data_IF_670554286951
#
_entry.id   IF_670554286951
#
_cell.length_a   1.000
_cell.length_b   1.000
_cell.length_c   1.000
_cell.angle_alpha   90.00
_cell.angle_beta   90.00
_cell.angle_gamma   90.00
#
_symmetry.space_group_name_H-M   'P 1'
#
loop_
_entity.id
_entity.type
_entity.pdbx_description
1 polymer ?
#
# COMPACT_ATOMS: atom_id res chain seq x y z
N UNK A 1 30.91 -26.80 3.10
CA UNK A 1 29.45 -27.60 2.80
C UNK A 1 28.33 -27.37 3.15
N UNK A 2 26.97 -27.72 2.35
CA UNK A 2 26.23 -27.26 2.27
C UNK A 2 25.34 -26.95 3.57
N UNK A 3 25.45 -28.01 4.23
CA UNK A 3 24.68 -27.49 5.81
C UNK A 3 25.03 -26.87 6.37
N UNK A 4 26.44 -25.94 6.36
CA UNK A 4 26.75 -25.05 7.45
C UNK A 4 25.97 -23.81 6.64
N UNK A 5 26.46 -23.25 4.90
CA UNK A 5 25.81 -22.70 4.21
C UNK A 5 24.61 -22.00 4.68
N UNK A 6 23.68 -23.16 4.30
CA UNK A 6 22.11 -23.13 5.20
C UNK A 6 21.71 -22.41 6.63
N UNK A 7 22.47 -22.71 7.67
CA UNK A 7 22.80 -22.36 8.50
C UNK A 7 23.65 -20.77 8.43
N UNK A 8 24.20 -20.38 8.08
CA UNK A 8 24.60 -19.29 7.80
C UNK A 8 23.52 -18.38 6.86
N UNK A 9 23.00 -18.51 6.09
CA UNK A 9 22.27 -18.27 5.12
C UNK A 9 20.86 -17.51 6.41
N UNK A 10 20.48 -18.46 7.41
CA UNK A 10 19.02 -18.48 7.86
C UNK A 10 19.41 -17.48 9.43
N UNK A 11 21.32 -17.49 9.41
CA UNK A 11 21.67 -16.59 10.55
C UNK A 11 21.94 -15.07 10.18
N UNK A 12 22.14 -15.03 8.75
CA UNK A 12 22.83 -13.95 8.18
C UNK A 12 20.95 -12.86 8.24
N UNK A 13 19.84 -13.63 7.40
CA UNK A 13 18.88 -13.77 7.60
C UNK A 13 18.15 -12.92 8.89
N UNK A 14 18.39 -13.63 10.41
CA UNK A 14 18.23 -12.77 11.46
C UNK A 14 18.50 -11.99 11.86
N UNK A 15 19.61 -11.64 11.65
CA UNK A 15 21.04 -10.78 11.71
C UNK A 15 20.42 -9.18 10.98
N UNK A 16 19.92 -9.34 9.86
CA UNK A 16 19.18 -8.44 9.56
C UNK A 16 17.72 -8.03 9.55
N UNK A 17 17.41 -8.51 11.04
CA UNK A 17 16.15 -8.01 11.55
C UNK A 17 15.00 -9.06 11.31
N UNK A 18 15.16 -10.16 11.23
CA UNK A 18 14.08 -10.85 10.75
C UNK A 18 13.72 -12.20 10.96
N UNK A 19 12.31 -12.65 11.61
CA UNK A 19 12.03 -13.99 12.29
C UNK A 19 12.65 -14.83 11.80
N UNK A 20 12.64 -15.97 12.58
CA UNK A 20 13.51 -17.39 12.38
C UNK A 20 12.13 -17.87 11.23
N UNK A 21 11.27 -17.90 11.33
CA UNK A 21 9.93 -18.72 11.18
C UNK A 21 9.76 -17.85 9.12
N UNK A 22 10.98 -16.99 8.90
CA UNK A 22 10.35 -15.78 7.24
C UNK A 22 10.97 -17.04 6.32
N UNK A 23 12.28 -17.64 6.61
CA UNK A 23 12.53 -18.25 5.62
C UNK A 23 12.77 -19.59 5.10
N UNK A 24 11.50 -19.88 4.31
CA UNK A 24 11.60 -21.49 3.78
C UNK A 24 12.65 -22.56 3.58
N UNK A 25 12.67 -23.37 3.50
CA UNK A 25 13.79 -24.48 2.62
C UNK A 25 13.64 -23.82 1.43
N UNK A 26 12.75 -23.91 0.42
CA UNK A 26 12.89 -23.28 -1.24
C UNK A 26 13.60 -22.00 -1.68
N UNK A 27 13.18 -21.05 -0.53
CA UNK A 27 13.86 -19.70 -0.21
C UNK A 27 15.90 -19.79 0.23
N UNK A 28 15.90 -20.88 1.26
CA UNK A 28 17.15 -20.91 1.17
C UNK A 28 17.76 -21.88 0.03
N UNK A 29 17.34 -22.67 -0.59
CA UNK A 29 18.04 -23.31 -1.89
C UNK A 29 18.32 -22.58 -2.77
N UNK A 30 16.64 -21.43 -3.17
CA UNK A 30 17.21 -19.98 -4.35
C UNK A 30 18.08 -19.44 -3.63
N UNK A 31 18.48 -19.07 -2.34
CA UNK A 31 19.81 -18.27 -2.03
C UNK A 31 21.05 -18.89 -2.71
N UNK A 32 21.19 -20.34 -2.17
CA UNK A 32 22.58 -21.16 -2.57
C UNK A 32 22.61 -21.01 -3.83
N UNK A 33 21.70 -21.71 -4.93
CA UNK A 33 22.05 -20.75 -6.41
C UNK A 33 22.18 -19.71 -6.54
N UNK A 34 21.84 -18.79 -6.47
CA UNK A 34 22.33 -17.11 -6.83
C UNK A 34 23.95 -16.79 -6.01
N UNK A 35 24.32 -17.59 -4.58
CA UNK A 35 25.70 -17.74 -4.01
C UNK A 35 26.59 -18.36 -5.03
N UNK A 36 25.90 -19.77 -6.27
CA UNK A 36 26.67 -19.91 -6.79
C UNK A 36 27.26 -19.08 -8.32
N UNK A 37 26.23 -18.37 -8.55
CA UNK A 37 26.68 -17.70 -9.34
C UNK A 37 27.42 -16.28 -9.20
N UNK A 38 28.08 -15.14 -10.51
CA UNK A 38 28.32 -14.16 -9.61
C UNK A 38 27.51 -12.64 -9.40
N UNK A 39 26.25 -12.98 -10.17
CA UNK A 39 25.46 -12.19 -9.77
C UNK A 39 24.21 -12.46 -9.50
N UNK A 40 23.16 -11.66 -8.75
CA UNK A 40 22.06 -12.29 -8.73
C UNK A 40 20.66 -11.53 -7.81
N UNK A 41 19.53 -11.56 -8.20
CA UNK A 41 18.46 -11.23 -6.85
C UNK A 41 17.76 -11.91 -6.86
N UNK A 42 16.81 -12.13 -5.55
CA UNK A 42 15.81 -12.78 -5.03
C UNK A 42 15.01 -12.09 -4.08
N UNK A 43 13.58 -12.21 -4.44
CA UNK A 43 12.48 -11.56 -3.82
C UNK A 43 12.40 -12.57 -2.64
N UNK A 44 12.20 -12.08 -1.20
CA UNK A 44 11.91 -12.92 -0.13
C UNK A 44 10.72 -12.47 0.61
N UNK A 45 10.23 -13.32 1.61
CA UNK A 45 9.72 -12.63 2.24
C UNK A 45 9.39 -11.12 3.15
N UNK A 46 8.49 -10.41 3.38
CA UNK A 46 8.31 -9.35 4.00
C UNK A 46 9.05 -8.09 3.20
N UNK A 47 9.16 -8.22 1.69
CA UNK A 47 9.94 -7.46 0.73
C UNK A 47 11.31 -7.31 0.89
N UNK A 48 11.85 -8.38 1.61
CA UNK A 48 13.25 -8.42 1.11
C UNK A 48 13.45 -8.92 0.15
N UNK A 49 14.53 -8.09 -0.29
CA UNK A 49 15.83 -8.87 -1.37
C UNK A 49 17.16 -8.73 -1.49
N UNK A 50 17.14 -10.72 -1.39
CA UNK A 50 18.42 -10.28 -1.15
C UNK A 50 19.53 -10.44 -2.65
N UNK A 51 20.32 -9.40 -2.88
CA UNK A 51 21.14 -9.19 -4.15
C UNK A 51 22.50 -9.75 -3.75
N UNK A 52 23.42 -10.13 -5.17
CA UNK A 52 24.48 -10.93 -4.75
C UNK A 52 25.25 -10.09 -5.93
N UNK A 53 26.13 -9.19 -5.47
CA UNK A 53 27.23 -8.66 -6.13
C UNK A 53 28.66 -9.09 -6.44
N UNK A 54 29.08 -9.72 -7.04
CA UNK A 54 30.65 -10.41 -7.09
C UNK A 54 30.90 -11.39 -5.77
N UNK A 55 31.28 -10.87 -4.72
CA UNK A 55 31.14 -12.04 -3.61
C UNK A 55 30.73 -11.52 -1.97
N UNK A 56 29.64 -10.38 -2.04
CA UNK A 56 28.85 -9.64 -1.50
C UNK A 56 27.34 -10.42 -1.59
N UNK A 57 26.73 -10.88 -0.51
CA UNK A 57 25.20 -11.07 -0.20
C UNK A 57 24.48 -9.91 0.83
N UNK A 58 23.86 -9.21 -0.22
CA UNK A 58 23.39 -8.26 0.53
C UNK A 58 21.41 -8.70 0.75
N UNK A 59 21.01 -8.36 2.22
CA UNK A 59 19.63 -8.13 2.47
C UNK A 59 19.13 -6.94 2.58
N UNK A 60 18.36 -6.55 1.29
CA UNK A 60 18.16 -5.02 0.71
C UNK A 60 16.50 -4.88 1.17
N UNK A 61 16.43 -4.06 1.83
CA UNK A 61 14.59 -3.63 2.06
C UNK A 61 14.30 -4.69 3.20
N UNK A 62 12.77 -4.84 3.70
CA UNK A 62 12.51 -5.73 4.58
C UNK A 62 12.83 -5.21 6.15
N UNK A 63 13.42 -3.91 6.36
CA UNK A 63 12.84 -3.85 7.88
C UNK A 63 11.96 -4.06 8.29
N UNK A 64 11.75 -4.88 9.08
CA UNK A 64 10.28 -5.28 9.37
C UNK A 64 9.85 -4.80 9.89
N UNK A 65 8.94 -4.08 8.62
CA UNK A 65 7.64 -3.17 9.19
C UNK A 65 6.48 -3.91 9.81
N UNK A 66 6.60 -3.79 11.08
CA UNK A 66 5.01 -4.54 11.87
C UNK A 66 3.70 -4.05 10.92
N UNK A 67 3.06 -5.30 10.37
CA UNK A 67 1.44 -5.00 9.84
C UNK A 67 1.27 -3.76 10.69
N UNK A 68 1.15 -2.67 9.88
CA UNK A 68 0.42 -1.23 10.23
C UNK A 68 -0.62 -1.28 11.25
N UNK A 69 -0.75 -1.46 11.78
CA UNK A 69 -1.71 -1.42 13.37
C UNK A 69 -3.07 -0.95 12.75
N UNK A 70 -4.28 -1.57 13.30
CA UNK A 70 -5.44 -0.73 12.67
C UNK A 70 -5.78 -0.01 13.25
N UNK A 71 -5.94 0.73 12.52
CA UNK A 71 -6.67 2.44 12.62
C UNK A 71 -7.73 3.07 11.64
N UNK A 72 -8.44 3.76 12.39
CA UNK A 72 -10.09 4.28 12.20
C UNK A 72 -10.37 5.68 12.12
N UNK A 73 -9.95 6.95 11.25
CA UNK A 73 -9.67 7.78 11.84
C UNK A 73 -11.03 8.57 10.81
N UNK A 74 -11.78 9.53 11.26
CA UNK A 74 -12.70 10.16 10.75
C UNK A 74 -11.87 11.91 9.56
N UNK A 75 -12.09 11.40 8.54
CA UNK A 75 -12.10 12.16 7.22
C UNK A 75 -12.44 13.87 7.62
N UNK A 76 -11.28 14.66 7.67
CA UNK A 76 -11.53 16.09 8.27
C UNK A 76 -11.57 16.55 6.85
N UNK A 77 -13.04 17.03 6.13
CA UNK A 77 -13.11 17.42 5.62
C UNK A 77 -13.81 19.31 5.06
N UNK A 78 -13.41 19.99 4.72
CA UNK A 78 -11.66 20.47 4.07
C UNK A 78 -11.17 20.05 5.25
N UNK A 79 -9.74 19.53 5.29
CA UNK A 79 -8.47 19.82 5.98
C UNK A 79 -7.88 18.66 6.10
N UNK A 80 -6.80 18.22 6.81
CA UNK A 80 -5.80 17.10 7.15
C UNK A 80 -6.01 16.01 8.14
N UNK A 81 -6.27 14.97 7.42
CA UNK A 81 -6.00 13.50 8.67
C UNK A 81 -4.87 13.19 8.59
N UNK A 82 -4.20 13.08 9.57
CA UNK A 82 -3.14 12.10 9.87
C UNK A 82 -2.59 11.05 10.06
N UNK A 83 -3.04 9.96 9.73
CA UNK A 83 -2.59 8.74 9.74
C UNK A 83 -1.09 8.27 10.48
N UNK A 84 -0.89 8.39 11.90
CA UNK A 84 0.03 8.50 12.27
C UNK A 84 0.76 6.59 11.93
N UNK A 85 0.26 5.93 12.37
CA UNK A 85 0.41 3.93 12.26
C UNK A 85 1.15 4.12 10.88
N UNK A 86 0.70 4.71 10.00
CA UNK A 86 0.96 4.55 8.38
C UNK A 86 2.33 5.56 7.87
N UNK A 87 2.42 6.42 8.85
CA UNK A 87 3.41 7.52 8.32
C UNK A 87 2.55 8.23 7.32
N UNK A 88 1.42 8.17 7.01
CA UNK A 88 1.20 8.93 5.72
C UNK A 88 -0.61 10.30 6.90
N UNK A 89 -0.88 10.74 5.15
CA UNK A 89 -1.55 12.16 5.80
C UNK A 89 -2.40 12.48 4.69
N UNK A 90 -3.75 12.44 4.83
CA UNK A 90 -5.01 12.91 3.81
C UNK A 90 -5.38 14.42 3.92
N UNK A 91 -4.62 15.30 2.85
CA UNK A 91 -5.56 16.33 2.29
C UNK A 91 -6.48 16.10 1.68
N UNK A 92 -7.33 17.08 2.58
CA UNK A 92 -8.99 16.98 1.76
C UNK A 92 -9.27 18.61 1.46
N UNK A 93 -10.05 18.30 -0.03
CA UNK A 93 -10.08 19.91 -0.24
C UNK A 93 -11.77 19.68 -1.06
N UNK A 94 -12.60 21.01 -0.91
CA UNK A 94 -13.88 20.80 -1.80
C UNK A 94 -13.51 22.19 -2.38
N UNK A 95 -14.08 21.59 -3.87
CA UNK A 95 -13.68 22.45 -5.33
C UNK A 95 -14.77 22.29 -6.10
N UNK A 96 -15.26 23.24 -6.50
CA UNK A 96 -15.72 23.92 -7.90
C UNK A 96 -15.09 23.00 -8.59
N UNK A 97 -15.81 22.09 -9.84
CA UNK A 97 -15.38 21.35 -10.82
C UNK A 97 -14.40 21.96 -11.81
N UNK A 98 -15.10 23.08 -11.58
CA UNK A 98 -13.97 24.23 -13.08
C UNK A 98 -12.31 24.74 -12.64
N UNK A 99 -12.81 24.44 -11.31
CA UNK A 99 -11.59 24.44 -10.43
C UNK A 99 -10.32 23.20 -9.78
N UNK A 100 -11.30 22.44 -10.33
CA UNK A 100 -10.20 21.04 -9.72
C UNK A 100 -9.33 20.62 -11.21
N UNK A 101 -8.45 19.91 -10.73
CA UNK A 101 -7.16 19.76 -11.69
C UNK A 101 -7.31 18.29 -12.56
N UNK A 102 -7.24 18.25 -13.46
CA UNK A 102 -8.01 17.28 -15.18
C UNK A 102 -7.66 15.95 -14.47
N UNK A 103 -8.56 15.44 -14.50
CA UNK A 103 -8.76 13.89 -14.39
C UNK A 103 -7.06 13.04 -14.69
N UNK A 104 -6.84 13.66 -16.20
CA UNK A 104 -5.80 13.22 -17.08
C UNK A 104 -4.04 13.08 -15.96
N UNK A 105 -4.41 14.34 -15.48
CA UNK A 105 -2.83 14.69 -14.64
C UNK A 105 -2.75 14.16 -13.14
N UNK A 106 -3.63 13.15 -12.98
CA UNK A 106 -4.18 13.03 -11.35
C UNK A 106 -3.25 11.77 -11.07
N UNK A 107 -2.09 11.85 -9.90
CA UNK A 107 -1.27 10.64 -9.60
C UNK A 107 -2.23 9.56 -9.07
N UNK A 108 -1.69 8.47 -8.89
CA UNK A 108 -2.32 7.31 -8.10
C UNK A 108 -2.29 8.11 -6.34
N UNK A 109 -1.56 8.91 -6.28
CA UNK A 109 -2.03 9.32 -4.78
C UNK A 109 -2.86 10.57 -4.80
N UNK A 110 -3.60 10.62 -5.82
CA UNK A 110 -5.01 11.73 -5.58
C UNK A 110 -6.17 10.73 -5.79
N UNK A 111 -7.14 11.44 -5.68
CA UNK A 111 -8.43 11.38 -5.96
C UNK A 111 -9.00 12.58 -6.50
N UNK A 112 -9.95 12.29 -7.52
CA UNK A 112 -11.05 13.36 -7.51
C UNK A 112 -12.48 12.58 -7.32
N UNK A 113 -13.42 12.86 -7.02
CA UNK A 113 -14.38 12.35 -6.10
C UNK A 113 -16.15 13.76 -6.61
N UNK A 114 -16.78 12.74 -6.87
CA UNK A 114 -17.92 13.82 -6.97
C UNK A 114 -18.80 14.36 -5.58
N UNK A 115 -18.38 14.93 -5.35
CA UNK A 115 -18.90 15.53 -3.47
C UNK A 115 -20.13 14.94 -3.41
N UNK A 116 -20.97 15.90 -4.26
CA UNK A 116 -22.40 15.63 -4.48
C UNK A 116 -22.82 14.01 -4.14
N UNK A 117 -22.24 13.14 -4.40
CA UNK A 117 -22.59 11.73 -4.43
C UNK A 117 -22.02 11.10 -2.84
N UNK A 118 -21.18 11.25 -2.70
CA UNK A 118 -20.54 11.14 -1.35
C UNK A 118 -21.70 11.31 0.06
N UNK A 119 -22.11 10.24 0.76
CA UNK A 119 -22.61 10.31 2.10
C UNK A 119 -21.59 10.05 2.86
N UNK A 120 -21.32 11.95 3.80
CA UNK A 120 -20.62 11.72 4.91
C UNK A 120 -20.82 11.48 6.41
N UNK A 121 -20.27 11.31 7.15
CA UNK A 121 -18.84 11.41 7.18
C UNK A 121 -18.30 10.38 6.54
N UNK A 122 -17.05 10.73 6.08
CA UNK A 122 -16.52 10.05 5.06
C UNK A 122 -15.19 9.38 6.70
N UNK A 123 -14.55 8.00 6.62
CA UNK A 123 -13.74 7.41 7.03
C UNK A 123 -12.16 7.09 6.60
N UNK A 124 -10.95 7.24 7.23
CA UNK A 124 -10.21 6.16 6.53
C UNK A 124 -9.35 5.57 7.30
N UNK A 125 -8.94 4.07 6.84
CA UNK A 125 -8.92 2.93 7.60
C UNK A 125 -8.01 2.23 7.35
N UNK A 126 -7.10 1.43 7.97
CA UNK A 126 -6.14 0.07 7.43
C UNK A 126 -7.64 -0.30 6.87
N UNK A 127 -7.44 -1.41 5.61
CA UNK A 127 -7.91 -2.48 4.68
C UNK A 127 -8.77 -3.66 5.97
N UNK A 128 -9.29 -4.39 5.60
CA UNK A 128 -10.18 -5.57 6.24
C UNK A 128 -9.99 -6.66 5.75
N UNK A 129 -10.36 -7.70 5.91
CA UNK A 129 -10.40 -9.20 5.14
C UNK A 129 -11.63 -9.11 4.50
N UNK A 130 -11.75 -9.34 3.57
CA UNK A 130 -13.12 -9.53 3.05
C UNK A 130 -13.47 -7.55 2.45
N UNK A 131 -12.99 -6.77 2.35
CA UNK A 131 -13.31 -5.50 1.85
C UNK A 131 -13.65 -5.88 0.31
N UNK A 132 -14.85 -5.21 -0.02
CA UNK A 132 -14.61 -5.21 -1.64
C UNK A 132 -14.93 -3.98 -2.54
N UNK A 133 -14.89 -3.65 -3.03
CA UNK A 133 -15.08 -2.37 -3.93
C UNK A 133 -15.20 -2.49 -5.70
N UNK A 134 -15.57 -1.37 -6.35
CA UNK A 134 -15.52 -1.32 -7.48
C UNK A 134 -14.73 -0.38 -7.96
N UNK A 135 -13.40 -0.73 -8.61
CA UNK A 135 -12.47 0.03 -9.11
C UNK A 135 -12.56 1.00 -10.20
N UNK A 136 -12.39 2.10 -10.48
CA UNK A 136 -12.97 3.25 -12.09
C UNK A 136 -12.00 2.05 -13.17
N UNK A 137 -13.36 1.89 -14.03
CA UNK A 137 -12.92 1.34 -15.29
C UNK A 137 -13.67 -0.02 -14.95
N UNK A 138 -13.84 -0.80 -14.22
CA UNK A 138 -14.09 -2.50 -14.00
C UNK A 138 -16.12 -2.14 -14.03
N UNK A 139 -16.35 -3.00 -14.69
CA UNK A 139 -17.61 -3.15 -14.61
C UNK A 139 -17.93 -4.27 -13.45
N UNK A 140 -18.46 -4.10 -12.12
CA UNK A 140 -19.08 -4.80 -11.26
C UNK A 140 -18.03 -5.23 -9.99
N UNK A 141 -18.59 -5.90 -8.58
CA UNK A 141 -17.15 -5.53 -7.05
C UNK A 141 -16.41 -6.78 -7.27
N UNK A 142 -15.12 -6.65 -6.70
CA UNK A 142 -14.44 -7.25 -6.62
C UNK A 142 -13.74 -7.22 -5.18
N UNK A 143 -13.29 -8.16 -4.92
CA UNK A 143 -12.74 -8.27 -3.75
C UNK A 143 -10.95 -7.40 -3.76
N UNK A 144 -10.70 -6.80 -3.18
CA UNK A 144 -9.85 -5.67 -2.79
C UNK A 144 -8.34 -6.39 -2.73
N UNK A 145 -8.28 -7.87 -2.10
CA UNK A 145 -7.27 -8.59 -2.31
C UNK A 145 -7.26 -9.08 -3.72
N UNK A 146 -7.62 -9.73 -4.28
CA UNK A 146 -7.92 -9.74 -6.18
C UNK A 146 -7.20 -8.66 -6.26
N UNK A 147 -7.96 -7.59 -6.27
CA UNK A 147 -7.03 -6.21 -6.61
C UNK A 147 -5.29 -5.75 -6.59
N UNK A 148 -5.15 -6.08 -5.09
CA UNK A 148 -4.09 -5.92 -4.85
C UNK A 148 -3.41 -7.41 -5.78
N UNK A 149 -3.38 -8.77 -5.99
CA UNK A 149 -2.96 -9.62 -6.44
C UNK A 149 -2.81 -9.23 -8.19
N UNK A 150 -4.03 -8.90 -8.51
CA UNK A 150 -3.45 -8.35 -9.65
C UNK A 150 -3.02 -7.46 -10.15
N UNK A 151 -2.01 -6.70 -9.48
CA UNK A 151 -1.80 -5.10 -9.47
C UNK A 151 0.10 -5.75 -9.13
N UNK A 152 0.07 -6.83 -8.87
CA UNK A 152 1.12 -7.72 -8.12
C UNK A 152 1.62 -7.05 -6.99
N UNK A 153 1.16 -6.26 -6.00
CA UNK A 153 1.34 -5.91 -4.74
C UNK A 153 1.28 -7.10 -3.76
N UNK A 154 2.54 -7.22 -3.24
CA UNK A 154 3.03 -8.07 -1.95
C UNK A 154 2.27 -8.93 -0.85
N UNK A 155 1.70 -9.22 0.14
CA UNK A 155 1.24 -9.13 0.82
C UNK A 155 1.38 -8.46 2.09
N UNK A 156 2.50 -8.30 1.90
CA UNK A 156 3.20 -7.46 3.38
C UNK A 156 3.02 -5.74 2.86
N UNK A 157 2.93 -5.60 1.81
CA UNK A 157 2.94 -4.08 1.65
C UNK A 157 1.40 -3.60 1.45
N UNK A 158 0.32 -4.44 1.51
CA UNK A 158 -1.27 -4.04 1.49
C UNK A 158 -1.78 -3.61 2.28
N UNK A 159 -1.15 -3.65 3.40
CA UNK A 159 -1.34 -2.84 4.94
C UNK A 159 -0.77 -1.12 4.72
N UNK A 160 -0.15 -0.95 3.88
CA UNK A 160 0.14 0.57 3.66
C UNK A 160 -0.81 1.29 2.83
N UNK A 161 -1.32 0.39 2.50
CA UNK A 161 -2.88 1.48 1.27
C UNK A 161 -3.90 1.75 2.32
N UNK A 162 -4.09 2.92 3.05
CA UNK A 162 -5.07 3.33 3.62
C UNK A 162 -6.85 2.86 2.62
N UNK A 163 -7.81 2.68 3.36
CA UNK A 163 -8.40 3.02 2.87
C UNK A 163 -9.95 3.63 3.11
N UNK A 164 -10.00 4.63 1.82
CA UNK A 164 -11.06 5.78 2.54
C UNK A 164 -12.46 5.32 2.37
N UNK A 165 -13.26 4.70 3.49
CA UNK A 165 -14.73 4.69 3.17
C UNK A 165 -16.06 5.62 3.29
N UNK A 166 -17.26 5.18 3.20
CA UNK A 166 -18.30 5.97 3.46
C UNK A 166 -18.30 5.35 5.27
N UNK A 167 -19.39 5.68 5.68
CA UNK A 167 -20.14 5.26 6.99
C UNK A 167 -20.57 4.01 6.97
N UNK A 168 -21.22 3.32 5.86
CA UNK A 168 -21.71 2.45 5.59
C UNK A 168 -20.71 0.93 5.25
N UNK A 169 -18.92 1.53 5.41
CA UNK A 169 -18.03 0.43 5.15
C UNK A 169 -17.92 0.75 3.38
N UNK A 170 -18.28 1.36 2.90
CA UNK A 170 -17.99 1.14 1.15
C UNK A 170 -17.07 2.14 1.07
N UNK A 171 -15.85 1.14 0.12
CA UNK A 171 -14.52 1.50 0.17
C UNK A 171 -15.12 2.63 -1.28
N UNK A 172 -14.47 4.07 -1.33
CA UNK A 172 -14.72 5.14 -2.18
C UNK A 172 -13.07 5.59 -2.52
N UNK A 173 -12.05 5.20 -1.68
CA UNK A 173 -10.59 5.07 -2.66
C UNK A 173 -9.90 4.25 -1.91
N UNK A 174 -9.30 3.11 -2.23
CA UNK A 174 -7.67 2.88 -2.30
C UNK A 174 -6.65 4.11 -2.53
N UNK A 175 -6.34 4.47 -1.76
CA UNK A 175 -5.38 5.41 -1.06
C UNK A 175 -3.91 5.16 -1.98
N UNK A 176 -3.91 5.87 -2.80
CA UNK A 176 -2.10 5.68 -3.99
C UNK A 176 -2.24 4.51 -4.70
N UNK A 177 -3.80 4.28 -5.10
CA UNK A 177 -4.16 3.24 -6.39
C UNK A 177 -5.03 3.72 -6.94
N UNK A 178 -6.27 3.76 -6.19
CA UNK A 178 -7.16 3.77 -7.33
C UNK A 178 -8.63 4.14 -6.46
N UNK A 179 -9.71 5.08 -7.12
CA UNK A 179 -10.83 5.73 -6.85
C UNK A 179 -12.02 4.40 -7.24
N UNK A 180 -13.03 4.14 -6.39
CA UNK A 180 -14.01 3.19 -6.72
C UNK A 180 -15.14 3.91 -7.93
N UNK A 181 -15.69 3.28 -8.85
CA UNK A 181 -16.53 3.61 -9.92
C UNK A 181 -17.64 4.16 -9.74
N UNK A 182 -18.18 4.26 -8.35
CA UNK A 182 -19.77 4.77 -7.89
C UNK A 182 -19.23 6.26 -7.73
N UNK A 183 -18.40 6.79 -7.37
CA UNK A 183 -18.23 8.00 -6.66
C UNK A 183 -17.26 9.20 -8.00
N UNK A 184 -17.23 8.33 -9.09
CA UNK A 184 -16.69 9.27 -10.28
C UNK A 184 -17.15 10.32 -10.36
N UNK A 185 -15.98 11.68 -10.65
CA UNK A 185 -16.30 12.69 -11.99
C UNK A 185 -17.22 12.48 -12.87
N UNK A 186 -18.15 13.09 -13.32
CA UNK A 186 -18.55 12.87 -14.17
C UNK A 186 -19.46 14.50 -15.18
N UNK A 187 -20.14 14.79 -16.34
CA UNK A 187 -20.25 15.66 -16.97
C UNK A 187 -21.55 16.87 -15.52
N UNK A 188 -21.93 15.82 -14.68
CA UNK A 188 -23.46 16.64 -14.13
C UNK A 188 -22.30 16.91 -12.79
N UNK A 189 -21.28 16.36 -12.50
CA UNK A 189 -20.33 16.84 -11.55
C UNK A 189 -20.43 18.36 -11.46
N UNK A 190 -20.79 18.92 -10.34
CA UNK A 190 -20.71 20.39 -10.41
C UNK A 190 -19.42 21.22 -8.85
N UNK A 191 -19.41 19.69 -8.24
CA UNK A 191 -18.09 20.13 -6.54
C UNK A 191 -17.53 18.80 -6.84
N UNK A 192 -16.43 18.67 -6.28
CA UNK A 192 -15.32 17.95 -6.02
C UNK A 192 -15.09 17.94 -5.16
N UNK A 193 -14.83 16.22 -4.40
CA UNK A 193 -14.22 16.40 -3.20
C UNK A 193 -12.66 16.11 -3.87
N UNK A 194 -11.87 17.21 -3.88
CA UNK A 194 -10.32 16.35 -4.17
C UNK A 194 -9.34 15.89 -2.86
N UNK A 195 -8.84 14.64 -3.06
CA UNK A 195 -8.01 14.23 -1.83
C UNK A 195 -6.34 14.16 -2.67
N UNK A 196 -5.77 14.06 -1.50
CA UNK A 196 -3.97 14.14 -1.95
C UNK A 196 -3.64 13.33 -0.60
N UNK A 197 -2.71 12.24 -0.95
CA UNK A 197 -2.11 11.31 0.10
C UNK A 197 -0.46 11.48 0.41
N UNK A 198 0.01 12.03 1.26
CA UNK A 198 1.03 12.21 1.65
C UNK A 198 1.83 11.79 2.75
N UNK A 199 3.32 11.88 2.75
CA UNK A 199 4.08 10.59 3.49
C UNK A 199 3.54 12.24 4.75
N UNK A 200 3.64 11.61 6.00
CA UNK A 200 3.60 12.46 6.92
C UNK A 200 4.80 12.35 8.01
N UNK A 201 5.65 13.10 7.96
CA UNK A 201 7.03 13.09 8.83
C UNK A 201 6.21 13.77 10.26
N UNK A 202 6.68 12.96 11.20
CA UNK A 202 6.64 13.39 12.72
C UNK A 202 7.91 14.09 13.15
N UNK A 203 7.80 15.41 13.23
CA UNK A 203 8.96 16.35 13.62
C UNK A 203 9.23 15.45 15.20
N UNK A 204 10.04 15.29 15.08
CA UNK A 204 10.70 14.12 16.57
C UNK A 204 11.13 15.21 17.25
N UNK A 205 10.97 16.10 18.00
CA UNK A 205 11.92 17.18 19.14
C UNK A 205 12.30 16.25 19.93
#
# INVERSE_FOLDING_TARGET
PVPIQRRVLRLAWQIAGNQEKGLSFHHVERLLAILSGDEGALSLPRGVRAVKKKTVLQFVGGTGRKSTPPYRYPLVIPGLTRIPEAELEIAAKILPVESAPLLKSLTPREALLDYGLLKLPLWVRRRKEGDFFSPLGLKGRMKLKKFFIERKIPREERDRFPVVVTDGEEIVWVAGLRIADPWKVTEKTTTCLYLQLQVYHSDTY
#
